data_IF_636388592499
#
_entry.id   IF_636388592499
#
_cell.length_a   1.000
_cell.length_b   1.000
_cell.length_c   1.000
_cell.angle_alpha   90.00
_cell.angle_beta   90.00
_cell.angle_gamma   90.00
#
_symmetry.space_group_name_H-M   'P 1'
#
loop_
_entity.id
_entity.type
_entity.pdbx_description
1 polymer ?
#
# COMPACT_ATOMS: atom_id res chain seq x y z
N UNK A 1 -17.55 18.23 4.89
CA UNK A 1 -17.38 16.48 4.74
C UNK A 1 -17.60 15.81 3.06
N UNK A 2 -15.91 16.17 2.64
CA UNK A 2 -16.23 15.61 1.53
C UNK A 2 -16.08 14.34 1.55
N UNK A 3 -16.64 13.09 1.76
CA UNK A 3 -16.60 11.70 1.01
C UNK A 3 -16.07 11.61 -0.36
N UNK A 4 -14.98 11.63 -0.92
CA UNK A 4 -14.73 11.36 -1.82
C UNK A 4 -14.89 10.01 -1.68
N UNK A 5 -16.09 9.75 -2.50
CA UNK A 5 -16.87 8.46 -3.32
C UNK A 5 -15.54 7.60 -4.28
N UNK A 6 -14.20 7.43 -3.69
CA UNK A 6 -13.64 6.96 -4.41
C UNK A 6 -13.53 5.24 -3.89
N UNK A 7 -14.02 4.88 -5.07
CA UNK A 7 -13.82 3.23 -5.53
C UNK A 7 -12.82 2.25 -4.12
N UNK A 8 -12.92 2.24 -3.25
CA UNK A 8 -11.61 1.34 -2.36
C UNK A 8 -11.28 -0.32 -3.13
N UNK A 9 -10.57 -0.97 -2.96
CA UNK A 9 -10.68 -1.88 -2.88
C UNK A 9 -11.09 -2.69 -1.72
N UNK A 10 -12.05 -3.55 -1.79
CA UNK A 10 -12.40 -4.53 -0.94
C UNK A 10 -11.56 -5.37 -0.28
N UNK A 11 -10.77 -5.55 0.84
CA UNK A 11 -9.66 -6.23 2.05
C UNK A 11 -9.64 -7.58 1.23
N UNK A 12 -10.26 -8.39 0.65
CA UNK A 12 -10.03 -9.74 -0.35
C UNK A 12 -8.90 -9.58 -1.23
N UNK A 13 -8.63 -8.31 -1.81
CA UNK A 13 -7.73 -8.00 -2.46
C UNK A 13 -6.32 -7.77 -2.04
N UNK A 14 -6.28 -7.77 -0.75
CA UNK A 14 -5.18 -7.22 -0.18
C UNK A 14 -3.91 -8.40 -0.26
N UNK A 15 -3.86 -9.51 -0.74
CA UNK A 15 -2.65 -10.53 -0.94
C UNK A 15 -2.71 -10.31 -2.26
N UNK A 16 -3.43 -10.01 -3.32
CA UNK A 16 -3.17 -10.10 -4.14
C UNK A 16 -2.51 -8.63 -4.85
N UNK A 17 -2.74 -7.21 -4.44
CA UNK A 17 -2.24 -6.40 -4.16
C UNK A 17 -0.75 -6.27 -3.55
N UNK A 18 -0.71 -7.06 -2.63
CA UNK A 18 0.76 -7.05 -2.09
C UNK A 18 1.39 -7.99 -2.52
N UNK A 19 1.27 -9.15 -3.32
CA UNK A 19 1.70 -9.64 -4.63
C UNK A 19 2.26 -8.72 -5.44
N UNK A 20 1.56 -8.16 -6.42
CA UNK A 20 1.75 -6.75 -7.06
C UNK A 20 2.54 -6.04 -6.20
N UNK A 21 2.89 -5.57 -5.44
CA UNK A 21 3.25 -3.96 -4.76
C UNK A 21 4.95 -5.09 -4.40
N UNK A 22 4.78 -6.21 -4.36
CA UNK A 22 6.42 -6.96 -4.69
C UNK A 22 7.57 -7.34 -5.67
N UNK A 23 6.47 -6.50 -7.03
CA UNK A 23 7.26 -6.35 -7.85
C UNK A 23 7.74 -4.93 -8.45
N UNK A 24 7.29 -3.94 -7.47
CA UNK A 24 7.46 -2.70 -7.87
C UNK A 24 8.51 -2.39 -7.64
N UNK A 25 9.38 -2.81 -7.59
CA UNK A 25 10.74 -2.12 -7.01
C UNK A 25 10.67 -1.31 -5.68
N UNK A 26 10.98 -0.19 -5.68
CA UNK A 26 11.58 0.58 -4.39
C UNK A 26 10.48 1.11 -3.80
N UNK A 27 9.81 1.42 -2.43
CA UNK A 27 8.48 1.43 -2.13
C UNK A 27 8.90 2.13 -0.89
N UNK A 28 7.73 2.85 -0.01
CA UNK A 28 7.87 3.11 1.47
C UNK A 28 6.64 2.30 2.15
N UNK A 29 7.35 1.84 3.32
CA UNK A 29 5.99 0.96 3.92
C UNK A 29 6.19 1.88 5.28
N UNK A 30 5.25 2.14 5.61
CA UNK A 30 4.83 3.30 6.79
C UNK A 30 4.03 2.55 7.91
N UNK A 31 4.25 2.50 9.26
CA UNK A 31 3.71 1.77 10.49
C UNK A 31 3.41 2.77 11.39
N UNK A 32 1.80 2.70 11.59
CA UNK A 32 1.98 3.83 12.54
C UNK A 32 1.08 3.35 14.32
N UNK A 33 2.09 3.60 15.37
CA UNK A 33 1.50 2.49 16.60
C UNK A 33 1.91 3.34 17.66
N UNK A 34 1.31 3.30 18.27
CA UNK A 34 1.40 4.05 20.02
C UNK A 34 1.35 5.90 19.85
N UNK A 35 1.48 6.41 18.98
CA UNK A 35 1.80 7.89 18.06
C UNK A 35 3.14 8.15 17.35
N UNK A 36 3.83 6.95 17.63
CA UNK A 36 5.12 6.77 16.41
C UNK A 36 4.59 6.43 15.01
N UNK A 37 5.85 6.55 14.25
CA UNK A 37 5.92 6.23 12.75
C UNK A 37 7.31 5.44 12.64
N UNK A 38 6.82 4.49 11.87
CA UNK A 38 7.82 3.97 11.63
C UNK A 38 7.81 4.17 10.04
N UNK A 39 8.94 3.78 9.29
CA UNK A 39 9.42 3.71 7.93
C UNK A 39 10.34 2.53 7.36
N UNK A 40 9.93 1.87 6.42
CA UNK A 40 10.89 1.11 5.57
C UNK A 40 11.07 1.31 4.65
N UNK A 41 12.33 1.98 3.90
CA UNK A 41 12.32 1.89 2.04
C UNK A 41 13.12 0.75 1.73
N UNK A 42 13.04 0.22 0.75
CA UNK A 42 12.73 -0.43 -0.11
C UNK A 42 12.11 -1.27 -0.56
N UNK A 43 12.30 -2.70 -1.14
CA UNK A 43 11.03 -3.31 -1.81
C UNK A 43 10.00 -3.58 -0.75
N UNK A 44 9.03 -3.48 -1.13
CA UNK A 44 7.74 -4.50 -0.42
C UNK A 44 8.53 -6.15 -0.71
N UNK A 45 8.36 -6.81 0.45
CA UNK A 45 8.52 -8.57 0.40
C UNK A 45 7.74 -9.03 -0.44
N UNK A 46 8.04 -10.16 -0.79
CA UNK A 46 7.28 -11.10 -0.88
C UNK A 46 6.86 -11.82 0.02
N UNK A 47 5.47 -12.30 -0.24
CA UNK A 47 4.92 -13.30 0.88
C UNK A 47 4.45 -14.40 0.14
N UNK A 48 3.74 -15.39 1.94
CA UNK A 48 3.05 -17.17 1.34
C UNK A 48 1.95 -16.95 2.74
N UNK A 49 0.76 -17.27 2.48
CA UNK A 49 -0.09 -17.35 3.46
C UNK A 49 0.48 -18.74 3.77
N UNK A 50 0.51 -18.73 5.40
CA UNK A 50 0.88 -19.64 6.24
C UNK A 50 0.43 -19.11 7.57
N UNK A 51 0.27 -20.53 8.81
CA UNK A 51 -0.60 -20.06 10.26
C UNK A 51 -1.42 -19.50 10.08
N UNK A 52 -2.04 -18.78 9.37
CA UNK A 52 -3.10 -18.00 9.18
C UNK A 52 -2.68 -16.14 9.02
N UNK A 53 -1.55 -16.60 8.45
CA UNK A 53 -1.13 -14.74 7.95
C UNK A 53 -0.19 -15.25 6.67
N UNK A 54 -0.46 -14.17 5.86
CA UNK A 54 0.96 -13.44 5.33
C UNK A 54 1.89 -13.13 5.48
N UNK A 55 3.28 -14.42 5.36
CA UNK A 55 4.36 -13.77 5.86
C UNK A 55 5.21 -12.88 4.79
N UNK A 56 5.94 -12.51 5.27
CA UNK A 56 7.10 -11.66 4.15
C UNK A 56 7.74 -12.44 4.09
N UNK A 57 8.65 -12.98 3.48
CA UNK A 57 9.61 -14.12 2.83
C UNK A 57 10.99 -13.09 2.42
N UNK A 58 10.95 -11.80 2.16
CA UNK A 58 12.07 -11.01 1.70
C UNK A 58 13.47 -11.19 1.92
N UNK A 59 14.72 -10.90 1.23
CA UNK A 59 15.93 -11.30 1.93
C UNK A 59 16.47 -9.97 3.11
N UNK A 60 17.33 -10.46 3.70
CA UNK A 60 17.92 -10.25 5.16
C UNK A 60 19.15 -9.55 4.94
N UNK A 61 19.32 -8.04 5.23
CA UNK A 61 18.10 -7.10 5.88
C UNK A 61 17.40 -7.30 4.84
N UNK A 62 16.13 -6.56 5.66
CA UNK A 62 15.32 -6.27 4.69
C UNK A 62 13.88 -5.75 5.59
N UNK A 63 12.53 -5.47 4.94
CA UNK A 63 11.32 -5.44 5.95
C UNK A 63 10.63 -6.93 6.23
N UNK A 64 10.35 -7.55 7.17
CA UNK A 64 10.29 -8.57 7.67
C UNK A 64 8.54 -8.83 8.39
N UNK A 65 7.95 -9.88 8.78
CA UNK A 65 6.75 -9.77 9.55
C UNK A 65 5.95 -10.55 9.19
N UNK A 66 4.44 -10.21 9.30
CA UNK A 66 3.34 -11.18 9.64
C UNK A 66 2.22 -10.63 9.51
N UNK A 67 1.25 -10.38 8.18
CA UNK A 67 0.27 -9.61 7.52
C UNK A 67 -0.75 -10.42 8.08
N UNK A 68 -2.03 -10.36 9.02
CA UNK A 68 -2.95 -10.56 9.45
C UNK A 68 -4.23 -9.52 8.40
N UNK A 69 -4.02 -10.70 7.42
CA UNK A 69 -5.31 -10.20 6.20
C UNK A 69 -7.02 -10.07 6.57
N UNK A 70 -7.04 -11.02 7.65
CA UNK A 70 -8.29 -10.61 7.87
C UNK A 70 -8.57 -9.46 8.53
N UNK A 71 -7.92 -8.80 9.08
CA UNK A 71 -7.22 -7.13 9.35
C UNK A 71 -7.93 -6.50 8.70
N UNK A 72 -7.72 -6.63 7.80
CA UNK A 72 -8.14 -5.65 6.43
C UNK A 72 -9.19 -5.57 5.34
N UNK A 73 -9.83 -4.46 6.12
CA UNK A 73 -11.17 -4.68 5.61
C UNK A 73 -11.64 -3.99 4.53
N UNK A 74 -10.71 -3.23 3.67
CA UNK A 74 -10.46 -2.10 2.67
C UNK A 74 -9.25 -1.39 2.30
N UNK A 75 -9.17 -1.22 1.56
CA UNK A 75 -7.87 -0.35 0.75
C UNK A 75 -8.04 0.94 -0.19
N UNK A 76 -7.81 1.74 0.85
CA UNK A 76 -8.05 3.63 0.19
C UNK A 76 -6.72 3.83 -0.75
N UNK A 77 -7.21 4.63 -1.43
CA UNK A 77 -6.17 5.51 -2.93
C UNK A 77 -5.82 6.48 -2.08
N UNK A 78 -4.58 7.17 -1.69
CA UNK A 78 -4.03 8.31 -1.27
C UNK A 78 -3.73 8.94 -2.21
N UNK A 79 -4.14 10.10 -2.82
CA UNK A 79 -3.37 11.22 -3.86
C UNK A 79 -3.62 11.92 -3.57
N UNK A 80 -2.85 12.86 -2.72
CA UNK A 80 -2.58 13.67 -2.66
C UNK A 80 -1.46 14.70 -2.20
N UNK A 81 -1.32 15.64 -2.24
CA UNK A 81 0.27 16.50 -2.56
C UNK A 81 0.70 16.25 -1.05
N UNK A 82 1.89 15.64 -0.65
CA UNK A 82 2.98 15.70 0.59
C UNK A 82 4.11 16.74 0.22
N UNK A 83 3.91 18.31 1.49
CA UNK A 83 4.85 19.14 0.94
C UNK A 83 5.12 19.69 -0.10
N UNK A 84 3.77 20.08 -0.83
CA UNK A 84 3.84 20.40 -2.35
C UNK A 84 4.19 19.38 -3.15
N UNK A 85 4.49 18.06 -3.20
CA UNK A 85 4.98 17.12 -3.93
C UNK A 85 4.03 15.94 -3.99
N UNK A 86 3.38 15.74 -5.10
CA UNK A 86 2.36 14.12 -5.65
C UNK A 86 2.72 13.54 -4.62
N UNK A 87 1.86 12.51 -4.02
CA UNK A 87 1.81 11.66 -2.97
C UNK A 87 0.76 10.47 -3.24
N UNK A 88 1.67 9.19 -3.65
CA UNK A 88 0.42 8.34 -3.72
C UNK A 88 0.68 6.88 -2.73
N UNK A 89 -0.40 6.76 -2.39
CA UNK A 89 -0.43 5.56 -1.41
C UNK A 89 -1.43 4.36 -1.39
N UNK A 90 -1.21 3.13 -1.25
CA UNK A 90 -2.28 1.79 -0.60
C UNK A 90 -2.40 2.38 0.51
N UNK A 91 -3.36 2.33 1.30
CA UNK A 91 -3.95 2.77 2.97
C UNK A 91 -5.07 1.63 3.18
N UNK A 92 -4.34 0.50 3.98
CA UNK A 92 -4.83 -0.82 4.22
C UNK A 92 -5.33 -0.69 5.72
N UNK A 93 -6.85 -0.72 5.54
CA UNK A 93 -7.86 -0.07 6.77
C UNK A 93 -8.09 -1.35 7.05
N UNK A 94 -9.03 -0.96 8.67
CA UNK A 94 -9.54 -1.99 9.37
C UNK A 94 -11.27 -1.57 8.91
N UNK A 95 -11.84 -2.22 10.16
CA UNK A 95 -13.63 -1.98 9.97
C UNK A 95 -13.57 -0.40 10.30
N UNK A 96 -13.15 0.60 10.97
CA UNK A 96 -13.18 1.65 11.50
C UNK A 96 -12.40 2.93 10.73
N UNK A 97 -11.78 2.52 9.32
CA UNK A 97 -11.36 3.32 8.38
C UNK A 97 -9.86 3.37 9.43
N UNK A 98 -9.14 2.83 10.21
CA UNK A 98 -7.85 3.01 10.46
C UNK A 98 -6.70 2.41 9.91
N UNK A 99 -5.98 3.31 10.09
CA UNK A 99 -4.66 2.59 8.92
C UNK A 99 -3.72 1.51 9.74
N UNK A 100 -3.80 0.06 9.05
CA UNK A 100 -3.47 -0.53 9.72
C UNK A 100 -1.47 -0.31 9.22
N UNK A 101 -1.09 -0.44 8.24
CA UNK A 101 -0.52 0.20 7.33
C UNK A 101 -0.55 0.73 6.10
N UNK A 102 0.80 1.67 5.64
CA UNK A 102 0.32 2.07 4.30
C UNK A 102 1.75 1.52 3.49
N UNK A 103 1.61 1.83 2.44
CA UNK A 103 2.60 1.34 1.15
C UNK A 103 2.51 2.57 0.04
N UNK A 104 3.58 3.02 0.16
CA UNK A 104 3.50 4.64 -0.26
C UNK A 104 4.59 3.94 -1.79
N UNK A 105 4.31 4.86 -3.27
CA UNK A 105 5.32 4.58 -4.26
C UNK A 105 6.27 5.59 -3.93
N UNK A 106 7.14 4.87 -4.58
CA UNK A 106 9.13 5.22 -4.16
C UNK A 106 9.29 6.15 -5.17
N UNK A 107 10.61 6.65 -5.10
CA UNK A 107 11.00 7.91 -5.40
C UNK A 107 12.46 7.49 -6.14
N UNK A 108 12.97 8.17 -7.01
CA UNK A 108 14.29 7.97 -7.88
C UNK A 108 14.99 8.84 -6.47
N UNK A 109 16.17 8.78 -7.17
CA UNK A 109 17.50 9.00 -6.21
C UNK A 109 17.52 11.16 -5.91
N UNK A 110 17.24 11.84 -6.87
CA UNK A 110 16.56 12.79 -7.61
C UNK A 110 14.90 13.33 -6.65
N UNK A 111 14.70 12.48 -5.89
CA UNK A 111 13.08 12.82 -5.16
C UNK A 111 11.70 12.83 -6.46
N UNK A 112 12.59 12.38 -7.39
CA UNK A 112 11.28 12.25 -8.54
C UNK A 112 10.37 11.13 -8.43
N UNK A 113 9.15 10.54 -8.23
CA UNK A 113 8.37 9.51 -8.42
C UNK A 113 8.49 8.65 -9.37
N UNK A 114 8.74 7.20 -9.00
CA UNK A 114 9.15 5.96 -10.09
C UNK A 114 7.68 6.44 -11.15
N UNK A 115 8.17 6.44 -12.46
CA UNK A 115 6.90 7.19 -13.05
C UNK A 115 5.97 5.38 -13.40
N UNK A 116 6.75 4.24 -13.59
CA UNK A 116 6.45 3.20 -13.49
C UNK A 116 4.84 2.85 -12.92
N UNK A 117 5.55 3.02 -11.33
CA UNK A 117 4.92 2.68 -10.19
C UNK A 117 3.57 3.74 -10.59
N UNK A 118 3.38 4.78 -10.64
CA UNK A 118 2.36 6.18 -10.75
C UNK A 118 1.48 5.84 -11.99
N UNK A 119 1.93 4.88 -13.06
CA UNK A 119 1.25 4.37 -14.00
C UNK A 119 0.28 3.45 -13.77
N UNK A 120 0.97 2.71 -12.80
CA UNK A 120 0.26 1.44 -12.55
C UNK A 120 -0.22 1.53 -11.28
N UNK A 121 -0.53 2.19 -10.27
CA UNK A 121 -1.22 2.72 -9.41
C UNK A 121 -2.51 3.52 -10.18
N UNK A 122 -2.37 4.14 -11.00
CA UNK A 122 -3.85 4.92 -11.47
C UNK A 122 -4.33 3.86 -12.59
N UNK A 123 -3.95 3.17 -13.10
CA UNK A 123 -4.32 1.77 -13.93
C UNK A 123 -5.47 1.22 -12.45
N UNK A 124 -4.82 0.51 -11.91
CA UNK A 124 -5.59 0.29 -10.42
C UNK A 124 -6.86 1.31 -10.22
N UNK A 125 -6.56 2.26 -9.89
CA UNK A 125 -7.62 3.25 -9.41
C UNK A 125 -8.74 3.25 -10.35
N UNK A 126 -8.15 3.25 -11.88
CA UNK A 126 -9.23 3.31 -13.04
C UNK A 126 -10.22 2.14 -13.39
N UNK A 127 -9.77 1.01 -12.73
CA UNK A 127 -10.57 -0.10 -13.16
C UNK A 127 -11.35 -0.56 -11.72
N UNK A 128 -11.14 0.30 -10.39
CA UNK A 128 -12.18 0.31 -9.92
C UNK A 128 -13.65 1.67 -10.23
N UNK A 129 -13.30 2.77 -10.78
CA UNK A 129 -13.88 3.57 -11.33
C UNK A 129 -14.59 3.20 -12.04
N UNK A 130 -14.17 2.33 -12.98
CA UNK A 130 -15.20 1.45 -13.94
C UNK A 130 -16.10 0.82 -13.46
N UNK A 131 -15.58 -0.18 -12.77
CA UNK A 131 -16.93 -1.20 -12.28
C UNK A 131 -17.83 -0.67 -11.18
N UNK A 132 -17.48 1.04 -11.30
CA UNK A 132 -19.10 1.51 -10.44
C UNK A 132 -20.44 2.27 -11.55
N UNK A 133 -19.35 2.17 -12.68
CA UNK A 133 -20.68 2.07 -13.66
C UNK A 133 -21.36 1.37 -13.90
#
# INVERSE_FOLDING_TARGET
>A
MNREDGSNLPGDLAEALLSELATWGNTTTIILHGGSVFEFKGPFPKGEIGHGYYNLTGPIPGFHGHINLNGIHHINFQDKPHRGQASYAFNFQDQDDNNIFKVFLGRNEDGTLIADQVSRFKHIQQQLSLKNL
#
